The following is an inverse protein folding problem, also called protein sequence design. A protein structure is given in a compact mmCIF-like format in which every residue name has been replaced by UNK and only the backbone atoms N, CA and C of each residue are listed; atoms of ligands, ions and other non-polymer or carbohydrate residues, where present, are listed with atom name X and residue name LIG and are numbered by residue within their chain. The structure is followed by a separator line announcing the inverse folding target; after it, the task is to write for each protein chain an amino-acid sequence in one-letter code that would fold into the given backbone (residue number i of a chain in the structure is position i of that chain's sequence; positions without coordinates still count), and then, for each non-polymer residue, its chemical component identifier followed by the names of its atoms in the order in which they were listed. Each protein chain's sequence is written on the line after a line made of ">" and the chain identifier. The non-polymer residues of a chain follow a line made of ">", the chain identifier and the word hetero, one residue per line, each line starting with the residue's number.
data_IF_205920198433
#
_entry.id   IF_205920198433
#
_cell.length_a   1.000
_cell.length_b   1.000
_cell.length_c   1.000
_cell.angle_alpha   90.00
_cell.angle_beta   90.00
_cell.angle_gamma   90.00
#
_symmetry.space_group_name_H-M   'P 1'
#
loop_
_entity.id
_entity.type
_entity.pdbx_description
1 polymer ?
#
# COMPACT_ATOMS: atom_id res chain seq x y z
N UNK A 1 -53.54 -32.55 -24.57
CA UNK A 1 -52.99 -32.60 -23.01
C UNK A 1 -51.03 -32.84 -22.54
N UNK A 2 -50.46 -33.22 -23.01
CA UNK A 2 -49.22 -33.47 -22.75
C UNK A 2 -47.97 -32.91 -23.56
N UNK A 3 -48.50 -32.00 -24.03
CA UNK A 3 -47.73 -30.69 -24.83
C UNK A 3 -47.72 -29.63 -23.61
N UNK A 4 -48.29 -28.70 -22.77
CA UNK A 4 -48.42 -28.75 -22.12
C UNK A 4 -47.17 -28.46 -20.64
N UNK A 5 -47.16 -29.23 -20.29
CA UNK A 5 -46.50 -29.95 -19.23
C UNK A 5 -44.56 -29.61 -19.68
N UNK A 6 -44.72 -29.79 -20.90
CA UNK A 6 -42.89 -29.89 -21.59
C UNK A 6 -42.66 -28.62 -21.52
N UNK A 7 -43.51 -27.46 -22.15
CA UNK A 7 -43.14 -25.76 -21.78
C UNK A 7 -43.01 -25.88 -20.41
N UNK A 8 -44.06 -26.05 -19.65
CA UNK A 8 -43.64 -25.61 -18.03
C UNK A 8 -42.53 -25.88 -17.60
N UNK A 9 -42.14 -27.04 -17.76
CA UNK A 9 -40.84 -27.86 -17.27
C UNK A 9 -39.47 -26.89 -18.11
N UNK A 10 -39.51 -26.25 -19.07
CA UNK A 10 -38.61 -26.20 -19.74
C UNK A 10 -38.23 -24.14 -19.18
N UNK A 11 -39.26 -23.45 -19.05
CA UNK A 11 -39.56 -22.27 -18.24
C UNK A 11 -39.04 -22.19 -16.87
N UNK A 12 -39.11 -23.25 -15.75
CA UNK A 12 -38.43 -23.26 -14.84
C UNK A 12 -37.13 -23.56 -14.96
N UNK A 13 -36.86 -24.14 -15.69
CA UNK A 13 -35.42 -24.60 -15.63
C UNK A 13 -34.42 -23.92 -16.21
N UNK A 14 -35.07 -22.89 -16.83
CA UNK A 14 -34.19 -21.82 -17.88
C UNK A 14 -34.18 -20.60 -16.49
N UNK A 15 -35.30 -20.62 -15.30
CA UNK A 15 -35.06 -19.43 -14.25
C UNK A 15 -34.45 -19.71 -13.24
N UNK A 16 -34.01 -21.27 -12.92
CA UNK A 16 -33.00 -21.58 -12.40
C UNK A 16 -31.09 -21.61 -12.55
N UNK A 17 -31.38 -21.53 -13.83
CA UNK A 17 -29.53 -21.00 -14.64
C UNK A 17 -29.50 -19.41 -14.85
N UNK A 18 -30.26 -18.77 -14.24
CA UNK A 18 -29.94 -17.17 -13.79
C UNK A 18 -30.27 -16.90 -12.91
N UNK A 19 -29.99 -18.02 -11.89
CA UNK A 19 -29.37 -17.57 -10.75
C UNK A 19 -27.85 -17.85 -9.85
N UNK A 20 -27.12 -16.87 -9.55
CA UNK A 20 -26.00 -17.31 -8.95
C UNK A 20 -24.99 -17.35 -9.56
N UNK A 21 -24.12 -16.73 -10.02
CA UNK A 21 -22.37 -16.16 -10.16
C UNK A 21 -22.56 -14.66 -9.48
N UNK A 22 -22.85 -13.88 -8.41
CA UNK A 22 -22.79 -13.03 -8.16
C UNK A 22 -21.09 -13.15 -7.05
N UNK A 23 -20.12 -13.03 -8.04
CA UNK A 23 -18.97 -12.66 -7.32
C UNK A 23 -19.38 -12.00 -6.39
N UNK A 24 -19.11 -11.85 -5.43
CA UNK A 24 -19.04 -10.68 -4.25
C UNK A 24 -17.68 -10.18 -4.66
N UNK A 25 -17.69 -8.46 -5.16
CA UNK A 25 -16.58 -7.98 -5.59
C UNK A 25 -15.91 -7.90 -4.03
N UNK A 26 -15.32 -8.65 -3.38
CA UNK A 26 -14.04 -8.40 -2.04
C UNK A 26 -13.31 -6.96 -2.58
N UNK A 27 -14.09 -5.94 -1.96
CA UNK A 27 -13.32 -4.91 -2.39
C UNK A 27 -12.10 -4.56 -1.48
N UNK A 28 -10.61 -4.99 -2.27
CA UNK A 28 -10.02 -4.61 -1.12
C UNK A 28 -9.48 -3.35 -0.68
N UNK A 29 -9.81 -2.78 0.81
CA UNK A 29 -9.86 -1.38 1.11
C UNK A 29 -8.49 -1.41 1.75
N UNK A 30 -8.53 0.29 1.28
CA UNK A 30 -7.16 0.98 2.31
C UNK A 30 -7.85 1.85 2.77
N UNK A 31 -7.20 1.72 4.27
CA UNK A 31 -7.78 2.59 5.61
C UNK A 31 -7.43 4.05 5.56
N UNK A 32 -6.90 4.52 4.49
CA UNK A 32 -5.71 5.86 4.47
C UNK A 32 -6.51 7.04 5.00
N UNK A 33 -7.61 6.94 4.13
CA UNK A 33 -8.73 8.67 3.75
C UNK A 33 -9.52 8.47 5.66
N UNK A 34 -9.89 6.96 6.30
CA UNK A 34 -10.04 7.15 7.47
C UNK A 34 -8.93 7.77 8.82
N UNK A 35 -7.80 7.32 8.23
CA UNK A 35 -7.02 7.94 9.55
C UNK A 35 -6.64 9.78 9.07
N UNK A 36 -7.23 10.32 8.41
CA UNK A 36 -7.51 11.51 8.40
C UNK A 36 -8.84 11.67 8.81
N UNK A 37 -9.74 11.22 8.12
CA UNK A 37 -11.29 11.94 8.08
C UNK A 37 -12.36 11.68 9.81
N UNK A 38 -11.48 10.43 10.73
CA UNK A 38 -11.93 10.02 11.69
C UNK A 38 -11.11 10.70 12.65
N UNK A 39 -9.85 10.60 13.17
CA UNK A 39 -9.10 11.33 14.08
C UNK A 39 -8.85 13.10 14.00
N UNK A 40 -9.10 13.53 12.43
CA UNK A 40 -9.04 14.99 12.47
C UNK A 40 -10.18 15.96 12.91
N UNK A 41 -11.32 14.76 12.65
CA UNK A 41 -12.55 15.23 13.07
C UNK A 41 -12.83 15.67 14.69
N UNK A 42 -11.95 15.08 14.85
CA UNK A 42 -12.18 14.99 17.19
C UNK A 42 -10.75 15.28 17.66
N UNK A 43 -9.94 15.59 16.92
CA UNK A 43 -8.67 16.10 17.37
C UNK A 43 -8.23 16.98 17.49
N UNK A 44 -8.80 18.60 17.51
CA UNK A 44 -7.63 19.50 17.33
C UNK A 44 -6.54 20.17 16.85
N UNK A 45 -5.89 19.70 18.32
CA UNK A 45 -4.08 19.62 18.08
C UNK A 45 -3.70 18.72 17.13
N UNK A 46 -4.10 17.73 16.40
CA UNK A 46 -3.76 16.92 15.19
C UNK A 46 -3.86 17.41 13.92
N UNK A 47 -5.21 18.34 14.14
CA UNK A 47 -5.53 19.33 13.24
C UNK A 47 -4.23 20.66 12.67
N UNK A 48 -3.87 20.82 13.74
CA UNK A 48 -2.73 22.00 13.86
C UNK A 48 -1.53 21.38 13.47
N UNK A 49 -1.24 20.17 14.22
CA UNK A 49 -0.16 19.64 13.67
C UNK A 49 -0.06 19.04 12.15
N UNK A 50 -0.80 18.70 11.42
CA UNK A 50 -0.67 18.48 9.98
C UNK A 50 -0.50 19.36 9.50
N UNK A 51 -1.46 20.67 9.65
CA UNK A 51 -1.52 22.52 8.80
C UNK A 51 0.04 22.73 9.33
N UNK A 52 0.69 22.85 10.58
CA UNK A 52 2.00 22.77 10.44
C UNK A 52 2.87 21.94 9.44
N UNK A 53 2.98 21.23 9.59
CA UNK A 53 3.67 19.76 8.90
C UNK A 53 3.40 20.23 7.11
N UNK A 54 2.53 20.49 6.38
CA UNK A 54 1.58 21.23 5.42
C UNK A 54 2.37 22.35 5.10
N UNK A 55 2.49 22.91 5.60
CA UNK A 55 3.12 24.32 5.59
C UNK A 55 4.91 24.24 5.47
N UNK A 56 5.70 23.58 6.72
CA UNK A 56 6.63 23.04 6.11
C UNK A 56 7.40 22.51 5.08
N UNK A 57 6.00 21.75 4.63
CA UNK A 57 6.07 20.85 3.04
C UNK A 57 6.43 22.00 1.69
N UNK A 58 5.14 23.18 1.97
CA UNK A 58 4.74 23.80 0.91
C UNK A 58 6.13 25.14 1.28
N UNK A 59 6.45 25.21 2.46
CA UNK A 59 8.04 25.92 2.34
C UNK A 59 9.30 25.63 1.61
N UNK A 60 9.27 24.51 2.01
CA UNK A 60 10.58 23.67 1.62
C UNK A 60 10.28 23.35 -0.34
N UNK A 61 9.00 22.90 -0.67
CA UNK A 61 9.10 23.20 -1.82
C UNK A 61 9.20 24.60 -2.57
N UNK A 62 8.84 25.91 -1.96
CA UNK A 62 8.63 27.04 -2.62
C UNK A 62 9.99 27.34 -2.27
N UNK A 63 11.06 27.18 -1.45
CA UNK A 63 12.47 27.44 -1.19
C UNK A 63 13.26 26.56 -2.14
N UNK A 64 12.84 25.23 -2.62
CA UNK A 64 13.37 24.66 -3.94
C UNK A 64 13.00 24.56 -4.62
N UNK A 65 11.50 25.38 -5.26
CA UNK A 65 11.62 25.67 -6.45
C UNK A 65 12.32 26.65 -7.59
N UNK A 66 13.56 27.73 -6.75
CA UNK A 66 14.53 28.01 -7.72
C UNK A 66 15.80 27.25 -7.93
N UNK A 67 15.51 26.09 -6.61
CA UNK A 67 17.21 24.67 -7.65
C UNK A 67 16.08 23.98 -8.49
N UNK A 68 16.88 24.14 -9.63
CA UNK A 68 16.46 22.56 -10.51
C UNK A 68 16.80 21.21 -9.39
N UNK A 69 15.00 21.12 -9.39
CA UNK A 69 15.23 19.48 -8.30
C UNK A 69 16.08 18.80 -9.64
N UNK A 70 17.14 18.36 -9.17
CA UNK A 70 17.98 17.37 -10.40
C UNK A 70 17.13 16.62 -11.05
N UNK A 71 16.48 16.44 -12.25
CA UNK A 71 16.15 15.32 -12.93
C UNK A 71 16.63 13.89 -13.34
N UNK A 72 16.93 13.81 -11.82
CA UNK A 72 17.78 12.61 -11.30
C UNK A 72 17.06 11.34 -10.82
N UNK A 73 17.43 10.42 -11.40
CA UNK A 73 16.83 9.29 -10.40
C UNK A 73 17.13 8.81 -9.05
N UNK A 74 15.80 9.16 -8.43
CA UNK A 74 16.24 9.15 -6.83
C UNK A 74 16.08 8.03 -6.29
N UNK A 75 17.03 7.05 -5.66
CA UNK A 75 17.10 5.87 -4.73
C UNK A 75 16.65 6.24 -3.48
N UNK A 76 15.75 5.28 -3.04
CA UNK A 76 15.16 5.49 -1.52
C UNK A 76 15.62 3.55 -1.40
N UNK A 77 16.78 3.56 -0.14
CA UNK A 77 17.26 2.66 0.30
C UNK A 77 15.44 2.04 1.28
N UNK A 78 15.33 0.49 0.94
CA UNK A 78 14.15 0.46 1.98
C UNK A 78 14.91 -0.73 2.18
N UNK A 79 13.98 -1.42 3.85
CA UNK A 79 13.75 -2.52 4.54
C UNK A 79 12.50 -3.47 4.46
N UNK A 80 12.85 -4.64 4.20
CA UNK A 80 11.47 -5.55 4.25
C UNK A 80 11.43 -6.18 5.55
N UNK A 81 10.47 -5.67 6.76
CA UNK A 81 10.46 -6.78 8.03
C UNK A 81 9.44 -7.36 7.79
N UNK A 82 9.96 -8.78 7.52
CA UNK A 82 8.31 -10.07 6.94
C UNK A 82 8.66 -10.88 8.62
N UNK A 83 7.38 -10.13 8.89
CA UNK A 83 6.81 -10.73 9.92
C UNK A 83 5.85 -12.01 9.88
N UNK A 84 5.74 -13.19 10.27
CA UNK A 84 5.62 -14.58 10.05
C UNK A 84 4.85 -15.86 11.64
N UNK A 85 4.01 -16.34 11.00
CA UNK A 85 3.77 -16.75 12.58
C UNK A 85 3.76 -18.76 12.21
N UNK A 86 5.29 -18.39 12.51
CA UNK A 86 5.86 -19.95 12.35
C UNK A 86 6.25 -20.79 10.91
N UNK A 87 6.43 -19.62 10.06
CA UNK A 87 6.28 -19.75 8.86
C UNK A 87 5.21 -18.93 8.73
N UNK A 88 4.04 -18.93 8.29
CA UNK A 88 3.01 -19.02 7.82
C UNK A 88 3.17 -16.94 7.43
N UNK A 89 2.99 -16.77 6.58
CA UNK A 89 3.21 -15.33 5.77
C UNK A 89 4.67 -14.88 5.94
N UNK A 90 5.71 -16.03 5.65
CA UNK A 90 6.95 -15.77 5.09
C UNK A 90 7.17 -15.58 3.97
N UNK A 91 7.12 -14.85 2.85
CA UNK A 91 7.41 -14.82 1.81
C UNK A 91 8.68 -14.79 1.44
N UNK A 92 9.08 -15.29 0.46
CA UNK A 92 10.74 -15.85 -0.35
C UNK A 92 11.37 -14.27 -0.58
N UNK A 93 12.72 -14.63 -0.07
CA UNK A 93 12.97 -13.27 -0.92
C UNK A 93 13.10 -12.91 -2.38
N UNK A 94 12.83 -13.88 -3.32
CA UNK A 94 12.68 -13.86 -4.55
C UNK A 94 11.00 -12.87 -4.94
N UNK A 95 10.23 -13.63 -4.09
CA UNK A 95 9.05 -12.77 -3.88
C UNK A 95 8.98 -10.90 -3.15
N UNK A 96 9.96 -10.72 -2.24
CA UNK A 96 10.29 -9.18 -2.38
C UNK A 96 10.60 -8.70 -3.45
N UNK A 97 11.65 -9.20 -4.35
CA UNK A 97 12.29 -8.43 -5.34
C UNK A 97 11.10 -7.85 -6.28
N UNK A 98 10.56 -9.62 -6.66
CA UNK A 98 9.23 -9.23 -7.48
C UNK A 98 8.18 -8.07 -7.44
N UNK A 99 7.97 -8.42 -6.09
CA UNK A 99 6.63 -6.90 -5.67
C UNK A 99 7.64 -5.68 -5.90
N UNK A 100 9.10 -5.75 -5.71
CA UNK A 100 9.79 -4.53 -5.61
C UNK A 100 9.77 -3.78 -7.00
N UNK A 101 10.44 -5.19 -7.87
CA UNK A 101 10.74 -4.49 -9.13
C UNK A 101 8.80 -4.10 -9.87
N UNK A 102 7.79 -4.84 -9.79
CA UNK A 102 6.72 -4.37 -10.03
C UNK A 102 6.50 -3.02 -9.69
N UNK A 103 6.67 -2.57 -8.56
CA UNK A 103 6.71 -1.15 -8.25
C UNK A 103 7.12 -0.45 -8.41
N UNK A 104 8.91 -0.91 -8.82
CA UNK A 104 9.77 0.53 -9.41
C UNK A 104 9.31 0.59 -11.19
N UNK A 105 8.71 -0.49 -11.82
CA UNK A 105 7.91 -0.03 -12.61
C UNK A 105 7.12 0.47 -13.43
N UNK A 106 6.24 0.64 -12.16
CA UNK A 106 4.66 1.77 -11.88
C UNK A 106 5.37 3.42 -11.53
N UNK A 107 6.24 3.52 -10.81
CA UNK A 107 7.05 4.66 -10.36
C UNK A 107 7.93 4.98 -11.08
N UNK A 108 8.24 4.47 -12.26
CA UNK A 108 8.80 5.09 -12.99
C UNK A 108 8.69 4.64 -14.62
N UNK A 109 7.18 4.52 -14.76
CA UNK A 109 6.17 4.96 -16.28
C UNK A 109 7.06 3.63 -16.92
N UNK A 110 7.34 2.53 -16.77
CA UNK A 110 7.93 1.30 -17.12
C UNK A 110 6.52 -0.06 -17.75
N UNK A 111 5.48 0.35 -16.95
CA UNK A 111 4.35 -0.53 -16.98
C UNK A 111 3.67 -0.61 -17.98
N UNK A 112 3.58 -1.82 -19.04
CA UNK A 112 3.16 -1.86 -20.48
C UNK A 112 1.94 -1.37 -20.35
N UNK A 113 0.88 -1.62 -19.59
CA UNK A 113 -0.67 -1.10 -19.34
C UNK A 113 -0.70 0.32 -19.34
N UNK A 114 0.55 1.31 -19.02
CA UNK A 114 -0.12 2.56 -19.83
C UNK A 114 -0.66 2.74 -21.21
N UNK A 115 -0.10 1.84 -22.12
CA UNK A 115 -0.91 1.53 -23.21
C UNK A 115 -2.70 1.88 -23.31
N UNK A 116 -3.36 1.28 -22.11
CA UNK A 116 -4.46 1.25 -21.85
C UNK A 116 -5.46 2.21 -21.45
N UNK A 117 -4.34 3.35 -20.59
CA UNK A 117 -4.71 4.64 -20.19
C UNK A 117 -5.76 5.62 -21.59
N UNK A 118 -6.75 5.96 -20.85
CA UNK A 118 -7.86 6.91 -21.67
C UNK A 118 -7.19 7.52 -22.50
N UNK A 119 -7.75 7.84 -23.88
CA UNK A 119 -7.02 8.99 -24.33
C UNK A 119 -6.59 10.35 -23.74
N UNK A 120 -7.48 11.17 -23.11
CA UNK A 120 -7.40 12.35 -22.22
C UNK A 120 -6.60 11.94 -21.49
N UNK A 121 -6.61 10.93 -20.95
CA UNK A 121 -5.13 10.85 -19.03
C UNK A 121 -3.53 10.66 -19.79
N UNK A 122 -3.40 10.43 -21.22
CA UNK A 122 -2.13 9.98 -21.26
C UNK A 122 -1.02 10.91 -21.49
N UNK A 123 -1.39 12.63 -21.53
CA UNK A 123 -0.66 13.49 -21.52
C UNK A 123 -0.56 13.60 -19.59
N UNK A 124 -1.32 13.56 -18.84
CA UNK A 124 -0.52 13.48 -17.47
C UNK A 124 0.11 12.23 -16.88
N UNK A 125 -0.16 11.05 -17.57
CA UNK A 125 1.45 9.73 -17.17
C UNK A 125 2.23 10.22 -17.06
N UNK A 126 3.36 9.93 -15.75
CA UNK A 126 4.63 10.86 -15.48
C UNK A 126 5.46 9.23 -14.90
N UNK A 127 6.82 9.89 -15.14
CA UNK A 127 7.57 9.13 -14.87
C UNK A 127 7.86 9.94 -13.42
N UNK A 128 7.94 9.06 -12.48
CA UNK A 128 8.22 9.73 -11.09
C UNK A 128 10.03 9.99 -10.88
N UNK A 129 10.60 9.15 -11.17
CA UNK A 129 12.11 8.87 -11.42
C UNK A 129 12.53 8.76 -9.90
N UNK A 130 12.28 7.70 -9.22
CA UNK A 130 12.11 7.22 -8.25
C UNK A 130 12.47 5.63 -8.24
N UNK A 131 12.88 4.85 -7.87
CA UNK A 131 13.77 3.61 -7.16
C UNK A 131 13.75 3.19 -5.92
N UNK A 132 12.90 1.89 -5.65
CA UNK A 132 12.74 1.74 -3.73
C UNK A 132 13.94 0.41 -4.39
N UNK A 133 15.21 0.50 -3.80
CA UNK A 133 16.18 -0.75 -3.26
C UNK A 133 16.29 -1.06 -2.21
N UNK A 134 16.34 -2.40 -1.80
CA UNK A 134 16.90 -3.49 -0.69
C UNK A 134 18.22 -2.50 -0.33
N UNK A 135 18.01 -1.71 1.04
CA UNK A 135 19.26 -1.87 1.80
C UNK A 135 20.61 -2.86 1.82
N UNK A 136 21.81 -2.03 1.45
CA UNK A 136 22.69 -2.92 1.72
C UNK A 136 23.94 -2.58 2.94
N UNK A 137 23.24 -1.60 3.50
CA UNK A 137 23.91 -1.51 4.71
C UNK A 137 22.71 -1.13 5.86
N UNK A 138 23.04 -1.70 6.93
CA UNK A 138 22.00 -1.59 8.06
C UNK A 138 22.27 -0.17 8.66
N UNK A 139 21.50 0.15 9.85
CA UNK A 139 21.57 1.83 10.71
C UNK A 139 22.45 1.27 11.42
N UNK A 140 24.11 0.49 11.82
CA UNK A 140 24.78 0.18 12.58
C UNK A 140 26.01 0.11 11.77
N UNK A 141 25.79 0.35 10.77
CA UNK A 141 27.03 0.03 9.30
C UNK A 141 27.19 -1.07 8.92
N UNK A 142 26.60 -2.31 9.30
CA UNK A 142 26.63 -3.31 8.92
C UNK A 142 26.18 -4.14 7.32
N UNK A 143 27.32 -5.12 6.30
CA UNK A 143 26.70 -5.76 5.50
C UNK A 143 25.17 -6.09 5.94
N UNK A 144 23.91 -6.02 4.94
CA UNK A 144 22.64 -6.69 4.97
C UNK A 144 21.83 -6.83 3.42
N UNK A 145 21.40 -7.43 3.58
CA UNK A 145 20.60 -8.07 2.72
C UNK A 145 19.42 -7.18 2.12
N UNK A 146 18.92 -6.14 3.12
CA UNK A 146 17.43 -5.22 3.39
C UNK A 146 16.39 -5.97 4.38
N UNK A 147 16.61 -7.39 4.14
CA UNK A 147 15.28 -8.16 4.72
C UNK A 147 15.54 -8.82 6.06
N UNK A 148 14.14 -8.77 6.86
CA UNK A 148 14.16 -9.13 8.30
C UNK A 148 13.03 -10.11 8.61
N UNK A 149 13.81 -11.39 8.38
CA UNK A 149 12.08 -12.59 8.41
C UNK A 149 12.53 -12.65 10.46
N UNK A 150 11.12 -11.88 11.02
CA UNK A 150 10.81 -12.06 12.32
C UNK A 150 9.35 -13.14 12.67
N UNK A 151 9.74 -13.93 13.13
CA UNK A 151 8.33 -14.98 14.03
C UNK A 151 7.81 -14.53 15.24
N UNK A 152 6.71 -14.12 15.04
CA UNK A 152 6.07 -13.35 15.95
C UNK A 152 4.49 -13.20 15.72
N UNK A 153 3.48 -13.76 16.64
CA UNK A 153 2.14 -13.39 16.76
C UNK A 153 1.61 -11.80 16.07
N UNK A 154 2.13 -11.08 15.85
CA UNK A 154 2.26 -9.69 16.01
C UNK A 154 2.45 -9.72 13.86
N UNK A 155 1.66 -10.19 13.53
CA UNK A 155 1.40 -10.60 12.05
C UNK A 155 0.23 -10.95 11.96
N UNK A 156 -0.63 -11.01 12.36
CA UNK A 156 -2.13 -10.98 12.74
C UNK A 156 -2.91 -10.23 13.31
N UNK A 157 -4.16 -9.92 12.59
CA UNK A 157 -4.77 -8.79 12.47
C UNK A 157 -4.60 -7.48 13.18
N UNK A 158 -2.90 -6.98 12.44
CA UNK A 158 -2.70 -6.17 12.97
C UNK A 158 -3.13 -4.83 12.59
N UNK A 159 -3.07 -3.77 13.49
CA UNK A 159 -3.09 -2.18 13.28
C UNK A 159 -2.18 -1.36 13.46
N UNK A 160 -1.08 -1.31 14.15
CA UNK A 160 -0.55 -0.67 14.42
C UNK A 160 1.15 -1.59 14.89
N UNK A 161 0.54 -2.47 16.03
CA UNK A 161 1.47 -3.43 16.61
C UNK A 161 2.47 -4.29 15.80
N UNK A 162 2.88 -4.38 14.45
CA UNK A 162 3.70 -4.77 13.80
C UNK A 162 4.81 -3.92 13.84
N UNK A 163 4.75 -2.54 13.85
CA UNK A 163 5.66 -1.73 13.63
C UNK A 163 6.74 -1.05 15.10
N UNK A 164 6.07 -2.11 16.43
CA UNK A 164 6.71 -1.89 17.56
C UNK A 164 7.79 -3.44 17.58
N UNK A 165 7.69 -4.04 16.69
CA UNK A 165 8.84 -5.73 16.73
C UNK A 165 9.92 -5.12 15.90
N UNK A 166 9.60 -4.45 14.69
CA UNK A 166 11.06 -3.97 14.19
C UNK A 166 10.94 -2.73 13.15
N UNK A 167 12.06 -1.86 13.31
CA UNK A 167 11.98 -0.59 12.23
C UNK A 167 13.23 -0.36 12.38
N UNK A 168 13.42 0.55 11.05
CA UNK A 168 15.27 0.62 11.01
C UNK A 168 14.54 3.00 10.73
N UNK A 169 15.43 3.71 10.68
CA UNK A 169 15.33 5.02 11.36
C UNK A 169 14.70 5.48 9.61
N UNK A 170 13.59 5.91 9.91
CA UNK A 170 12.87 6.45 8.71
C UNK A 170 13.37 7.22 7.95
N UNK A 171 14.43 8.48 8.34
CA UNK A 171 15.23 9.54 8.20
C UNK A 171 16.08 9.14 6.87
N UNK A 172 16.56 7.65 7.35
CA UNK A 172 17.79 6.80 6.16
C UNK A 172 17.13 5.75 5.13
N UNK A 173 16.12 5.31 5.92
CA UNK A 173 15.35 3.63 5.25
C UNK A 173 13.88 4.06 5.11
N UNK A 174 13.42 3.36 4.06
CA UNK A 174 11.59 3.05 3.81
C UNK A 174 11.13 2.26 4.67
N UNK A 175 10.84 1.72 5.27
CA UNK A 175 10.14 0.67 6.38
C UNK A 175 9.24 -0.09 5.43
N UNK A 176 8.90 -1.10 5.04
CA UNK A 176 7.56 -2.24 4.97
C UNK A 176 7.71 -2.95 6.19
N UNK A 177 6.75 -3.67 6.32
CA UNK A 177 5.74 -4.59 7.10
C UNK A 177 5.71 -5.63 6.39
N UNK A 178 5.80 -6.76 6.04
CA UNK A 178 5.14 -7.65 5.54
C UNK A 178 4.20 -8.74 6.71
N UNK A 179 2.98 -8.92 6.90
CA UNK A 179 2.09 -9.51 7.76
C UNK A 179 1.39 -10.25 7.12
N UNK A 180 0.76 -10.81 8.06
CA UNK A 180 -0.61 -12.22 7.89
C UNK A 180 -1.70 -11.30 7.25
N UNK A 181 -2.35 -10.72 8.46
CA UNK A 181 -3.73 -10.09 8.50
C UNK A 181 -3.52 -8.79 8.87
N UNK A 182 -4.77 -7.68 8.65
CA UNK A 182 -4.85 -6.55 9.31
C UNK A 182 -6.01 -6.30 9.57
N UNK A 183 -6.33 -6.26 10.78
CA UNK A 183 -7.46 -5.55 11.40
C UNK A 183 -8.42 -4.33 10.72
N UNK A 184 -9.64 -4.69 10.32
CA UNK A 184 -10.13 -3.35 10.01
C UNK A 184 -10.50 -2.40 10.58
N UNK A 185 -11.11 -3.12 11.80
CA UNK A 185 -11.95 -2.68 13.09
C UNK A 185 -11.82 -1.10 13.61
N UNK A 186 -10.41 -0.57 13.56
CA UNK A 186 -9.98 0.49 14.20
C UNK A 186 -10.30 1.92 12.89
N UNK A 187 -10.35 1.26 12.21
CA UNK A 187 -11.20 2.23 11.27
C UNK A 187 -12.45 2.45 10.57
N UNK A 188 -13.41 1.49 11.41
CA UNK A 188 -14.85 1.16 11.33
C UNK A 188 -15.20 0.76 9.90
N UNK A 189 -14.19 0.17 9.65
CA UNK A 189 -14.28 -0.96 8.09
C UNK A 189 -14.21 -1.99 8.52
N UNK A 190 -15.01 -2.88 7.54
CA UNK A 190 -15.41 -4.50 7.26
C UNK A 190 -14.59 -4.64 5.85
N UNK A 191 -14.47 -6.16 5.98
CA UNK A 191 -13.38 -6.52 4.65
C UNK A 191 -12.40 -6.73 4.80
N UNK A 192 -11.56 -7.29 3.44
CA UNK A 192 -9.98 -7.29 3.39
C UNK A 192 -9.43 -6.12 3.57
N UNK A 193 -8.30 -5.78 4.26
CA UNK A 193 -7.45 -4.45 4.34
C UNK A 193 -5.76 -5.75 3.39
N UNK A 194 -5.57 -4.74 2.21
CA UNK A 194 -4.29 -5.67 1.60
C UNK A 194 -3.33 -4.88 1.85
N UNK A 195 -3.29 -3.48 2.24
CA UNK A 195 -2.10 -2.64 3.02
C UNK A 195 -2.68 -1.15 3.91
N UNK A 196 -1.79 -0.72 4.26
CA UNK A 196 -2.08 0.67 4.87
C UNK A 196 -0.73 1.10 5.05
N UNK A 197 -0.55 2.37 5.51
CA UNK A 197 0.76 3.61 5.51
C UNK A 197 0.40 4.37 6.40
N UNK A 198 0.96 5.05 6.62
CA UNK A 198 1.40 6.29 7.23
C UNK A 198 1.25 7.71 6.17
N UNK A 199 1.12 8.81 6.51
CA UNK A 199 1.15 9.86 5.72
C UNK A 199 2.21 11.00 6.42
N UNK A 200 2.85 11.36 5.15
CA UNK A 200 4.44 12.35 5.67
C UNK A 200 3.88 13.03 7.00
N UNK A 201 2.64 14.40 6.91
CA UNK A 201 1.88 15.18 7.90
C UNK A 201 2.00 14.55 8.97
N UNK A 202 1.94 12.94 9.20
CA UNK A 202 1.94 12.96 10.90
C UNK A 202 2.91 12.65 11.28
N UNK A 203 3.82 12.90 10.66
CA UNK A 203 5.31 12.73 10.86
C UNK A 203 6.21 11.69 10.61
N UNK A 204 7.67 12.23 10.17
CA UNK A 204 8.25 10.71 9.93
C UNK A 204 9.19 10.57 10.79
N UNK A 205 8.39 9.09 11.54
CA UNK A 205 8.98 8.73 12.84
C UNK A 205 8.75 7.61 13.07
N UNK A 206 9.26 6.59 13.83
CA UNK A 206 9.36 5.05 14.21
C UNK A 206 8.50 4.44 12.95
N UNK A 207 7.19 4.84 12.95
CA UNK A 207 6.02 4.49 12.40
C UNK A 207 5.87 4.54 11.09
N UNK A 208 6.78 5.32 10.12
CA UNK A 208 6.47 6.06 8.71
C UNK A 208 7.04 4.56 7.92
N UNK A 209 6.45 4.47 7.09
CA UNK A 209 6.44 3.22 5.86
C UNK A 209 4.73 2.55 6.24
N UNK A 210 4.80 1.51 4.83
CA UNK A 210 3.83 0.93 4.97
C UNK A 210 3.81 -0.57 5.29
N UNK A 211 2.88 -0.99 5.51
CA UNK A 211 2.17 -2.60 5.95
C UNK A 211 1.58 -2.69 4.78
N UNK A 212 2.08 -4.05 4.62
CA UNK A 212 1.69 -5.07 3.24
C UNK A 212 1.25 -6.29 3.64
N UNK A 213 -0.18 -7.39 3.34
CA UNK A 213 -0.49 -8.15 3.50
C UNK A 213 0.48 -9.21 2.91
N UNK A 214 0.94 -10.08 3.08
CA UNK A 214 2.24 -11.05 2.60
C UNK A 214 1.49 -11.87 1.47
N UNK A 215 -0.04 -12.42 0.83
CA UNK A 215 -0.49 -12.60 -0.70
C UNK A 215 -0.58 -11.21 -1.40
N UNK A 216 -1.20 -9.76 -0.68
CA UNK A 216 -0.76 -8.76 -1.46
C UNK A 216 0.32 -8.39 -2.41
N UNK A 217 1.55 -8.46 -1.44
CA UNK A 217 2.68 -8.21 -1.86
C UNK A 217 3.21 -8.40 -3.63
N UNK A 218 2.69 -9.70 -3.96
CA UNK A 218 2.96 -9.80 -5.23
C UNK A 218 2.66 -9.14 -6.42
N UNK A 219 1.20 -8.45 -6.60
CA UNK A 219 1.39 -7.81 -6.92
C UNK A 219 1.15 -6.05 -7.55
N UNK A 220 2.63 -5.65 -6.73
CA UNK A 220 2.91 -4.85 -6.54
C UNK A 220 1.77 -3.53 -6.53
N UNK A 221 0.78 -3.57 -7.17
CA UNK A 221 0.24 -2.25 -7.32
C UNK A 221 -0.06 -1.68 -5.64
N UNK A 222 -0.69 -2.53 -4.91
CA UNK A 222 -0.39 -2.41 -3.49
C UNK A 222 0.37 -1.54 -2.76
N UNK A 223 1.67 -2.13 -3.09
CA UNK A 223 2.96 -1.07 -2.73
C UNK A 223 2.88 0.34 -3.43
N UNK A 224 2.57 0.37 -4.56
CA UNK A 224 2.38 1.26 -5.48
C UNK A 224 2.04 2.52 -4.98
N UNK A 225 0.24 1.83 -4.29
CA UNK A 225 -0.54 2.54 -3.99
C UNK A 225 -0.31 3.14 -2.59
N UNK A 226 0.07 2.06 -1.82
CA UNK A 226 0.88 2.69 -0.20
C UNK A 226 2.08 3.59 -0.10
N UNK A 227 2.34 3.41 -1.20
CA UNK A 227 4.20 4.35 -0.94
C UNK A 227 3.13 5.93 -1.52
N UNK A 228 2.41 5.75 -2.48
CA UNK A 228 1.61 7.03 -3.28
C UNK A 228 1.27 7.90 -2.02
N UNK A 229 0.93 7.37 -1.05
CA UNK A 229 0.14 7.98 0.39
C UNK A 229 1.26 8.34 1.27
N UNK A 230 2.14 7.29 1.37
CA UNK A 230 3.64 7.76 2.36
C UNK A 230 4.29 9.18 1.56
N UNK A 231 3.97 9.22 -0.20
CA UNK A 231 4.38 10.58 -0.35
C UNK A 231 3.90 11.81 -0.56
N UNK A 232 2.56 11.62 -0.14
CA UNK A 232 1.41 13.24 0.36
C UNK A 232 0.21 12.77 -0.58
N UNK A 233 0.07 11.53 -1.33
CA UNK A 233 -0.98 11.48 -2.42
C UNK A 233 -2.30 10.57 -1.36
N UNK A 234 -3.40 11.65 -1.89
CA UNK A 234 -4.76 11.29 -1.20
C UNK A 234 -5.69 10.37 -2.32
N UNK A 235 -6.40 9.74 -1.95
CA UNK A 235 -7.55 9.01 -2.41
C UNK A 235 -7.84 9.40 -3.94
N UNK A 236 -8.20 8.94 -4.67
CA UNK A 236 -8.51 10.17 -5.81
C UNK A 236 -10.51 10.48 -5.30
N UNK A 237 -10.64 9.47 -4.74
CA UNK A 237 -12.33 9.59 -4.54
C UNK A 237 -12.90 8.60 -3.05
#
# INVERSE_FOLDING_TARGET
>A
MKYNYILKFALILSVILFFQTAFAQNTIKCPSDYNFRLPGANDPQQELRIKEELKKIREYAMMNQSRSVPDTLKIIPVVVHVLHDNGKGAISKAQIIAGLDAMNIDLRKLNSDTSSVRGYFKPLVSDLKIEMRLAQIDPNGNCTDGIQYINTAFTNNVSDTCKIVADWPPTKYFNFWVVNTIDPSPWGLSGTIAGYEKFPWFGINAKYGAVVRSDAWLTGRTLTHEIGHCFGLWHMW
#
